data_IF_036325541800
#
_entry.id   IF_036325541800
#
_cell.length_a   1.000
_cell.length_b   1.000
_cell.length_c   1.000
_cell.angle_alpha   90.00
_cell.angle_beta   90.00
_cell.angle_gamma   90.00
#
_symmetry.space_group_name_H-M   'P 1'
#
loop_
_entity.id
_entity.type
_entity.pdbx_description
1 polymer ?
#
# COMPACT_ATOMS: atom_id res chain seq x y z
N UNK A 1 70.98 -66.32 8.35
CA UNK A 1 69.99 -65.74 7.61
C UNK A 1 69.00 -65.49 7.61
N UNK A 2 68.31 -64.10 8.27
CA UNK A 2 67.06 -63.52 8.49
C UNK A 2 66.30 -62.65 7.15
N UNK A 3 65.07 -63.59 6.99
CA UNK A 3 64.63 -62.85 5.98
C UNK A 3 63.44 -61.96 6.39
N UNK A 4 63.61 -60.48 5.89
CA UNK A 4 62.64 -59.90 6.25
C UNK A 4 61.35 -59.54 5.55
N UNK A 5 60.73 -59.45 5.92
CA UNK A 5 59.08 -59.49 5.74
C UNK A 5 58.99 -58.29 5.17
N UNK A 6 58.31 -58.08 4.23
CA UNK A 6 57.80 -56.70 3.54
C UNK A 6 56.91 -56.12 4.13
N UNK A 7 56.66 -55.00 4.81
CA UNK A 7 55.32 -54.36 5.67
C UNK A 7 54.45 -54.17 4.45
N UNK A 8 52.57 -54.22 4.76
CA UNK A 8 52.11 -54.24 3.67
C UNK A 8 51.88 -52.92 4.14
N UNK A 9 52.04 -51.53 3.43
CA UNK A 9 51.42 -50.62 3.74
C UNK A 9 50.33 -50.60 2.74
N UNK A 10 49.27 -50.43 4.31
CA UNK A 10 47.47 -50.32 3.96
C UNK A 10 47.45 -48.79 3.00
N UNK A 11 47.30 -48.95 1.71
CA UNK A 11 46.86 -47.89 0.85
C UNK A 11 45.32 -47.78 1.31
N UNK A 12 45.20 -46.27 1.62
CA UNK A 12 44.38 -45.44 2.18
C UNK A 12 42.88 -45.45 1.69
N UNK A 13 41.83 -46.04 1.64
CA UNK A 13 40.69 -45.86 1.36
C UNK A 13 39.85 -44.84 1.00
N UNK A 14 40.12 -44.82 -0.46
CA UNK A 14 39.66 -43.68 -1.05
C UNK A 14 38.14 -44.03 -1.32
N UNK A 15 37.72 -45.03 -1.08
CA UNK A 15 36.10 -45.25 -1.12
C UNK A 15 34.96 -43.94 -0.21
N UNK A 16 35.65 -43.68 1.22
CA UNK A 16 34.86 -42.85 2.02
C UNK A 16 34.84 -41.85 0.97
N UNK A 17 35.45 -41.18 0.42
CA UNK A 17 35.57 -40.26 0.14
C UNK A 17 34.68 -40.04 -1.35
N UNK A 18 34.26 -40.85 -1.88
CA UNK A 18 33.48 -40.98 -3.09
C UNK A 18 32.24 -40.99 -2.81
N UNK A 19 32.18 -41.39 -1.07
CA UNK A 19 30.28 -41.88 -0.53
C UNK A 19 30.15 -40.18 -0.13
N UNK A 20 31.37 -39.63 0.74
CA UNK A 20 31.18 -38.32 1.15
C UNK A 20 31.02 -37.33 -0.14
N UNK A 21 30.78 -37.45 -1.54
CA UNK A 21 30.85 -36.80 -2.24
C UNK A 21 29.44 -36.60 -2.89
N UNK A 22 29.33 -38.42 -2.82
CA UNK A 22 28.05 -38.43 -3.35
C UNK A 22 27.02 -38.48 -2.76
N UNK A 23 27.39 -38.12 -1.23
CA UNK A 23 26.00 -37.38 -0.21
C UNK A 23 26.29 -35.79 -0.09
N UNK A 24 27.00 -35.32 -0.11
CA UNK A 24 26.69 -33.83 -0.14
C UNK A 24 25.92 -33.27 -1.80
N UNK A 25 26.21 -34.26 -2.60
CA UNK A 25 25.85 -33.92 -3.97
C UNK A 25 24.47 -34.46 -3.64
N UNK A 26 24.17 -35.44 -3.40
CA UNK A 26 22.45 -35.65 -2.80
C UNK A 26 21.79 -34.65 -1.52
N UNK A 27 22.47 -34.26 -0.92
CA UNK A 27 22.08 -33.40 -0.28
C UNK A 27 21.78 -31.81 -0.83
N UNK A 28 22.70 -31.36 -1.45
CA UNK A 28 22.46 -30.14 -2.53
C UNK A 28 21.68 -30.24 -3.85
N UNK A 29 21.32 -31.45 -3.91
CA UNK A 29 20.40 -31.72 -5.19
C UNK A 29 18.68 -31.69 -4.41
N UNK A 30 18.82 -32.29 -3.24
CA UNK A 30 17.69 -32.13 -2.11
C UNK A 30 16.95 -31.01 -1.89
N UNK A 31 18.36 -30.18 -1.52
CA UNK A 31 17.86 -28.58 -1.01
C UNK A 31 17.07 -27.90 -2.25
N UNK A 32 18.01 -28.19 -3.58
CA UNK A 32 17.31 -27.26 -4.41
C UNK A 32 16.08 -27.51 -4.97
N UNK A 33 15.59 -28.78 -4.42
CA UNK A 33 14.45 -29.50 -5.04
C UNK A 33 13.06 -28.62 -3.65
N UNK A 34 13.58 -28.61 -2.18
CA UNK A 34 13.16 -28.30 -1.59
C UNK A 34 12.98 -26.45 -1.99
N UNK A 35 14.00 -25.87 -2.52
CA UNK A 35 13.63 -24.61 -2.61
C UNK A 35 12.49 -24.41 -4.11
N UNK A 36 12.99 -25.18 -4.75
CA UNK A 36 11.84 -24.97 -5.88
C UNK A 36 10.57 -25.13 -5.75
N UNK A 37 10.26 -25.94 -4.66
CA UNK A 37 9.06 -27.03 -3.93
C UNK A 37 8.17 -25.42 -3.62
N UNK A 38 9.32 -24.81 -2.50
CA UNK A 38 9.07 -23.53 -1.75
C UNK A 38 8.21 -22.24 -2.24
N UNK A 39 9.11 -22.00 -3.86
CA UNK A 39 8.60 -21.14 -4.41
C UNK A 39 7.63 -21.52 -5.03
N UNK A 40 7.17 -22.84 -5.39
CA UNK A 40 5.87 -23.26 -6.27
C UNK A 40 4.81 -23.11 -5.30
N UNK A 41 4.90 -23.33 -4.26
CA UNK A 41 3.77 -22.90 -3.00
C UNK A 41 3.64 -21.63 -3.09
N UNK A 42 4.47 -21.06 -2.61
CA UNK A 42 4.19 -19.61 -2.49
C UNK A 42 3.59 -18.68 -3.58
N UNK A 43 4.00 -18.82 -4.77
CA UNK A 43 3.01 -18.58 -5.84
C UNK A 43 1.47 -18.98 -5.93
N UNK A 44 1.22 -20.29 -5.27
CA UNK A 44 0.43 -20.93 -5.38
C UNK A 44 -0.25 -20.53 -4.34
N UNK A 45 -0.09 -20.00 -3.42
CA UNK A 45 -0.80 -19.06 -2.27
C UNK A 45 -0.80 -17.35 -2.38
N UNK A 46 -0.13 -16.86 -3.11
CA UNK A 46 -0.20 -15.19 -4.04
C UNK A 46 -1.61 -15.56 -4.59
N UNK A 47 -1.59 -16.49 -5.67
CA UNK A 47 -3.09 -16.71 -6.39
C UNK A 47 -3.98 -16.60 -5.95
N UNK A 48 -4.03 -17.26 -4.70
CA UNK A 48 -4.90 -17.97 -3.91
C UNK A 48 -5.93 -16.61 -3.02
N UNK A 49 -4.26 -15.70 -2.79
CA UNK A 49 -4.92 -14.43 -1.93
C UNK A 49 -5.52 -13.09 -3.22
N UNK A 50 -4.60 -13.22 -4.08
CA UNK A 50 -5.30 -12.60 -4.87
C UNK A 50 -6.36 -12.60 -5.59
N UNK A 51 -7.08 -14.12 -6.01
CA UNK A 51 -8.33 -14.32 -6.41
C UNK A 51 -9.57 -13.81 -5.50
N UNK A 52 -9.14 -13.81 -4.07
CA UNK A 52 -9.57 -13.50 -2.76
C UNK A 52 -9.89 -11.95 -2.60
N UNK A 53 -9.05 -11.28 -2.88
CA UNK A 53 -9.00 -10.02 -3.44
C UNK A 53 -10.16 -9.20 -4.06
N UNK A 54 -9.72 -9.96 -5.62
CA UNK A 54 -10.50 -9.81 -6.34
C UNK A 54 -12.25 -9.73 -5.86
N UNK A 55 -12.23 -11.22 -5.61
CA UNK A 55 -13.98 -11.06 -4.90
C UNK A 55 -14.48 -10.00 -4.24
N UNK A 56 -13.33 -10.13 -3.17
CA UNK A 56 -13.64 -8.59 -2.21
C UNK A 56 -13.63 -7.27 -2.38
N UNK A 57 -13.01 -7.22 -3.37
CA UNK A 57 -13.15 -5.94 -3.93
C UNK A 57 -14.73 -5.78 -5.20
N UNK A 58 -14.96 -6.72 -5.57
CA UNK A 58 -16.55 -6.54 -6.30
C UNK A 58 -17.26 -6.88 -5.46
N UNK A 59 -17.62 -7.35 -4.29
CA UNK A 59 -18.49 -7.43 -3.22
C UNK A 59 -18.87 -6.11 -3.09
N UNK A 60 -17.69 -4.95 -3.08
CA UNK A 60 -18.03 -3.67 -2.80
C UNK A 60 -17.85 -2.46 -3.85
N UNK A 61 -18.69 -3.30 -4.89
CA UNK A 61 -19.29 -2.78 -5.98
C UNK A 61 -17.59 -1.60 -6.90
N UNK A 62 -17.06 -2.44 -6.36
CA UNK A 62 -15.48 -2.07 -7.24
C UNK A 62 -14.79 -2.59 -7.99
N UNK A 63 -13.71 -2.22 -9.20
CA UNK A 63 -13.00 -3.16 -9.74
C UNK A 63 -12.05 -2.42 -9.84
N UNK A 64 -11.13 -3.24 -10.09
CA UNK A 64 -9.65 -3.16 -9.98
C UNK A 64 -9.56 -3.80 -11.49
N UNK A 65 -7.89 -3.35 -11.78
CA UNK A 65 -6.96 -4.59 -12.72
C UNK A 65 -6.59 -5.87 -11.63
N UNK A 66 -6.19 -7.14 -12.47
CA UNK A 66 -5.83 -8.03 -11.17
C UNK A 66 -4.78 -7.61 -10.26
N UNK A 67 -4.96 -7.88 -9.35
CA UNK A 67 -4.18 -7.21 -8.19
C UNK A 67 -3.00 -8.82 -7.89
N UNK A 68 -1.59 -8.06 -7.58
CA UNK A 68 -0.69 -8.34 -7.82
C UNK A 68 -0.21 -8.28 -5.89
N UNK A 69 0.06 -9.66 -5.50
CA UNK A 69 0.12 -10.37 -4.29
C UNK A 69 1.56 -10.73 -4.24
N UNK A 70 2.71 -10.22 -3.80
CA UNK A 70 3.70 -11.37 -3.19
C UNK A 70 3.64 -11.81 -1.63
N UNK A 71 4.24 -12.94 -1.24
CA UNK A 71 4.38 -13.12 0.21
C UNK A 71 6.19 -13.19 0.19
N UNK A 72 6.43 -12.40 1.28
CA UNK A 72 7.77 -12.08 1.67
C UNK A 72 8.20 -13.46 2.57
N UNK A 73 9.47 -13.28 2.73
CA UNK A 73 10.07 -14.37 3.65
C UNK A 73 10.41 -15.29 3.06
N UNK A 74 12.12 -16.08 3.83
CA UNK A 74 12.16 -17.53 3.32
C UNK A 74 12.60 -18.24 4.12
N UNK A 75 12.28 -19.69 4.27
CA UNK A 75 11.32 -20.42 3.35
C UNK A 75 10.17 -20.21 3.96
N UNK A 76 8.90 -20.12 3.32
CA UNK A 76 7.36 -20.27 2.86
C UNK A 76 7.12 -21.35 3.78
N UNK A 77 7.55 -22.32 3.11
CA UNK A 77 6.96 -23.95 3.90
C UNK A 77 6.93 -23.70 5.56
N UNK A 78 8.18 -22.71 5.88
CA UNK A 78 8.36 -23.09 7.45
C UNK A 78 7.13 -21.96 8.46
N UNK A 79 6.80 -20.95 7.05
CA UNK A 79 6.13 -19.81 7.50
C UNK A 79 4.41 -20.37 7.99
N UNK A 80 4.37 -21.20 6.96
CA UNK A 80 2.91 -21.57 6.61
C UNK A 80 2.78 -22.75 8.23
N UNK A 81 3.72 -24.00 8.18
CA UNK A 81 4.02 -24.23 9.15
C UNK A 81 3.67 -23.67 10.16
N UNK A 82 4.18 -22.56 10.96
CA UNK A 82 4.34 -22.15 12.28
C UNK A 82 2.87 -21.03 12.00
N UNK A 83 1.91 -21.00 10.87
CA UNK A 83 1.08 -20.02 10.68
C UNK A 83 1.85 -18.57 11.39
N UNK A 84 2.88 -18.25 10.88
CA UNK A 84 3.53 -16.63 10.68
C UNK A 84 3.90 -16.55 9.37
N UNK A 85 3.49 -15.39 9.00
CA UNK A 85 4.23 -14.97 7.66
C UNK A 85 4.26 -13.23 7.98
N UNK A 86 6.24 -13.64 7.63
CA UNK A 86 6.59 -12.35 7.51
C UNK A 86 6.02 -11.12 6.97
N UNK A 87 5.72 -10.97 5.76
CA UNK A 87 4.99 -10.08 4.41
C UNK A 87 4.06 -10.59 3.86
N UNK A 88 3.24 -9.95 3.65
CA UNK A 88 2.02 -10.06 2.57
C UNK A 88 2.11 -8.66 2.21
N UNK A 89 2.81 -8.17 0.50
CA UNK A 89 1.79 -7.27 -0.12
C UNK A 89 1.41 -7.13 -1.06
N UNK A 90 0.37 -6.59 -1.40
CA UNK A 90 -0.80 -6.18 -2.25
C UNK A 90 -0.83 -5.08 -2.82
N UNK A 91 -0.86 -5.25 -4.27
CA UNK A 91 -0.59 -4.06 -5.15
C UNK A 91 -1.95 -3.68 -5.89
N UNK A 92 -2.84 -2.76 -5.88
CA UNK A 92 -4.08 -2.55 -6.62
C UNK A 92 -3.62 -1.86 -7.61
N UNK A 93 -4.24 -2.09 -8.85
CA UNK A 93 -3.98 -0.62 -9.83
C UNK A 93 -5.56 -0.47 -10.32
N UNK A 94 -5.79 0.91 -10.91
CA UNK A 94 -6.62 1.28 -11.95
C UNK A 94 -8.38 0.30 -10.89
N UNK A 95 -8.09 1.17 -9.70
CA UNK A 95 -9.36 1.25 -8.96
C UNK A 95 -10.71 1.96 -9.12
N UNK A 96 -11.92 1.02 -9.18
CA UNK A 96 -12.77 2.62 -9.69
C UNK A 96 -13.74 1.46 -8.78
N UNK A 97 -14.37 2.64 -7.48
CA UNK A 97 -15.44 2.16 -6.84
C UNK A 97 -16.65 3.33 -7.22
N UNK A 98 -17.56 3.25 -6.08
CA UNK A 98 -18.48 4.31 -5.62
C UNK A 98 -17.97 4.88 -4.06
N UNK A 99 -18.20 6.15 -3.52
CA UNK A 99 -18.17 6.73 -2.64
C UNK A 99 -19.36 7.45 -2.33
N UNK A 100 -20.16 7.83 -1.67
CA UNK A 100 -21.53 7.92 -1.58
C UNK A 100 -22.28 8.77 -3.12
N UNK A 101 -22.17 7.88 -3.88
CA UNK A 101 -22.98 7.31 -5.39
C UNK A 101 -22.04 7.91 -6.19
N UNK A 102 -20.79 8.79 -5.94
CA UNK A 102 -19.82 9.65 -7.04
C UNK A 102 -18.93 8.49 -7.61
N UNK A 103 -18.47 8.37 -8.65
CA UNK A 103 -17.22 7.56 -8.91
C UNK A 103 -16.43 7.54 -8.49
N UNK A 104 -15.40 7.49 -7.63
CA UNK A 104 -13.90 7.54 -7.38
C UNK A 104 -12.85 6.48 -7.77
N UNK A 105 -11.86 7.34 -8.12
CA UNK A 105 -10.60 6.57 -8.78
C UNK A 105 -9.13 6.44 -8.28
N UNK A 106 -9.07 5.19 -7.96
CA UNK A 106 -7.90 5.52 -7.18
C UNK A 106 -6.66 4.50 -8.00
N UNK A 107 -5.69 5.37 -8.67
CA UNK A 107 -5.02 4.83 -10.21
C UNK A 107 -4.01 3.52 -9.48
N UNK A 108 -3.62 3.33 -7.94
CA UNK A 108 -2.93 2.77 -7.12
C UNK A 108 -3.04 2.51 -6.20
N UNK A 109 -3.29 1.37 -5.29
CA UNK A 109 -3.58 1.58 -3.94
C UNK A 109 -2.43 0.31 -3.25
N UNK A 110 -1.75 0.54 -2.75
CA UNK A 110 -0.38 -0.17 -2.21
C UNK A 110 -0.74 -1.04 -0.62
N UNK A 111 -0.67 -2.30 -0.19
CA UNK A 111 -0.96 -2.61 0.85
C UNK A 111 0.04 -3.06 1.83
N UNK A 112 0.67 -3.20 2.59
CA UNK A 112 1.98 -4.17 2.94
C UNK A 112 1.82 -4.21 4.48
N UNK A 113 1.24 -5.92 4.80
CA UNK A 113 0.96 -6.49 6.40
C UNK A 113 1.79 -6.95 6.53
N UNK A 114 2.40 -6.98 8.26
CA UNK A 114 3.98 -7.49 8.00
C UNK A 114 3.21 -8.55 9.43
N UNK A 115 3.98 -9.53 9.78
CA UNK A 115 3.98 -10.14 11.01
C UNK A 115 2.38 -11.06 11.19
N UNK A 116 2.09 -11.15 9.88
CA UNK A 116 0.96 -11.92 9.79
C UNK A 116 0.63 -13.32 10.20
N UNK A 117 -0.35 -13.18 11.10
CA UNK A 117 -0.62 -14.53 11.80
C UNK A 117 -1.83 -15.34 11.13
N UNK A 118 -2.04 -16.23 11.17
CA UNK A 118 -2.96 -17.12 9.98
C UNK A 118 -3.03 -18.48 10.58
N UNK A 119 -3.42 -19.30 11.29
CA UNK A 119 -3.37 -20.75 11.06
C UNK A 119 -3.34 -21.65 9.71
N UNK A 120 -3.06 -22.66 9.82
CA UNK A 120 -2.82 -23.27 8.34
C UNK A 120 -4.74 -23.53 7.76
N UNK A 121 -5.36 -24.00 9.18
CA UNK A 121 -6.84 -24.50 9.17
C UNK A 121 -7.57 -23.27 8.34
N UNK A 122 -7.19 -22.03 9.16
CA UNK A 122 -7.76 -21.01 8.56
C UNK A 122 -7.40 -20.34 6.77
N UNK A 123 -6.35 -20.70 6.64
CA UNK A 123 -6.02 -20.60 4.92
C UNK A 123 -6.58 -21.60 4.01
N UNK A 124 -6.62 -22.72 4.84
CA UNK A 124 -7.45 -23.72 3.81
C UNK A 124 -9.09 -23.54 3.52
N UNK A 125 -9.49 -23.29 5.12
CA UNK A 125 -11.21 -23.14 5.44
C UNK A 125 -11.59 -21.54 4.83
N UNK A 126 -10.84 -20.58 4.82
CA UNK A 126 -11.29 -19.17 5.09
C UNK A 126 -12.04 -18.37 6.35
N UNK A 127 -12.08 -19.83 7.12
CA UNK A 127 -12.91 -18.96 8.65
C UNK A 127 -11.36 -19.36 9.59
N UNK A 128 -11.76 -18.35 10.41
CA UNK A 128 -11.01 -18.23 11.42
C UNK A 128 -10.15 -17.05 11.74
N UNK A 129 -9.26 -16.75 12.51
CA UNK A 129 -8.76 -15.19 12.95
C UNK A 129 -6.90 -15.09 11.97
N UNK A 130 -7.37 -14.08 11.37
CA UNK A 130 -6.01 -13.61 10.52
C UNK A 130 -5.90 -12.13 11.16
N UNK A 131 -4.62 -12.12 11.69
CA UNK A 131 -4.16 -10.84 12.39
C UNK A 131 -2.77 -10.24 11.90
N UNK A 132 -3.03 -9.21 11.56
CA UNK A 132 -1.23 -8.12 11.28
C UNK A 132 -1.12 -7.61 12.10
N UNK A 133 0.29 -7.67 12.45
CA UNK A 133 0.92 -6.76 13.79
C UNK A 133 0.77 -5.29 13.60
N UNK A 134 1.30 -5.29 12.02
CA UNK A 134 1.23 -3.94 11.17
C UNK A 134 0.62 -3.78 9.91
N UNK A 135 0.08 -3.17 9.43
CA UNK A 135 -0.46 -2.45 7.94
C UNK A 135 -0.17 -1.27 7.59
N UNK A 136 0.49 -1.53 6.54
CA UNK A 136 1.02 0.10 6.23
C UNK A 136 0.16 0.29 4.50
N UNK A 137 -0.54 1.30 4.24
CA UNK A 137 -1.14 1.26 3.17
C UNK A 137 -0.82 3.25 2.13
N UNK A 138 -1.02 2.63 1.18
CA UNK A 138 -0.51 4.10 0.10
C UNK A 138 -1.34 3.79 -0.68
N UNK A 139 -2.55 5.24 -0.93
CA UNK A 139 -3.75 4.82 -2.12
C UNK A 139 -3.11 6.42 -2.43
N UNK A 140 -3.53 6.49 -3.98
CA UNK A 140 -3.39 7.34 -4.71
C UNK A 140 -4.92 8.07 -5.21
N UNK A 141 -5.51 9.11 -5.06
CA UNK A 141 -6.84 9.65 -5.20
C UNK A 141 -7.01 10.74 -6.06
N UNK A 142 -7.31 10.31 -7.73
CA UNK A 142 -7.18 11.42 -8.44
C UNK A 142 -8.20 12.73 -8.21
N UNK A 143 -7.58 13.83 -8.58
CA UNK A 143 -7.76 15.34 -8.26
C UNK A 143 -9.36 15.18 -8.66
N UNK A 144 -10.02 14.58 -9.91
CA UNK A 144 -11.30 14.15 -10.63
C UNK A 144 -12.34 13.91 -9.18
N UNK A 145 -11.66 12.78 -9.11
CA UNK A 145 -12.43 11.78 -7.94
C UNK A 145 -12.71 12.67 -6.55
N UNK A 146 -11.32 13.78 -6.29
CA UNK A 146 -11.70 14.47 -5.05
C UNK A 146 -12.55 15.65 -5.37
N UNK A 147 -12.36 16.68 -6.61
CA UNK A 147 -13.51 17.57 -6.66
C UNK A 147 -15.10 17.05 -7.28
N UNK A 148 -15.40 15.87 -7.66
CA UNK A 148 -16.63 15.34 -7.33
C UNK A 148 -17.31 15.08 -5.83
N UNK A 149 -16.11 14.44 -5.06
CA UNK A 149 -16.57 14.06 -3.60
C UNK A 149 -17.13 15.84 -3.20
N UNK A 150 -16.31 16.58 -3.22
CA UNK A 150 -16.19 17.99 -2.48
C UNK A 150 -17.91 18.72 -3.26
N UNK A 151 -18.12 18.20 -4.11
CA UNK A 151 -19.65 18.62 -5.22
C UNK A 151 -19.62 20.17 -4.86
N UNK A 152 -18.69 20.60 -5.49
CA UNK A 152 -18.70 22.12 -5.28
C UNK A 152 -18.54 22.54 -6.95
N UNK A 153 -19.24 22.68 -7.90
CA UNK A 153 -19.18 23.15 -9.35
C UNK A 153 -18.29 24.21 -9.29
N UNK A 154 -17.45 23.79 -11.12
CA UNK A 154 -16.38 24.44 -11.15
C UNK A 154 -15.09 24.09 -10.07
N UNK A 155 -14.89 23.86 -9.09
CA UNK A 155 -13.89 23.16 -8.63
C UNK A 155 -12.76 22.52 -9.35
N UNK A 156 -11.55 23.06 -9.35
CA UNK A 156 -10.43 21.86 -10.23
C UNK A 156 -9.08 22.13 -8.93
N UNK A 157 -9.38 20.58 -8.72
CA UNK A 157 -7.93 20.13 -8.14
C UNK A 157 -6.76 19.88 -9.11
N UNK A 158 -5.61 20.19 -8.04
CA UNK A 158 -4.05 19.72 -9.29
C UNK A 158 -2.99 20.05 -8.50
N UNK A 159 -1.83 19.70 -8.77
CA UNK A 159 -0.49 19.69 -8.10
C UNK A 159 0.33 20.90 -8.38
N UNK A 160 0.77 21.50 -7.90
CA UNK A 160 2.16 22.97 -8.12
C UNK A 160 2.99 22.73 -6.94
N UNK A 161 3.85 22.68 -7.61
CA UNK A 161 5.30 22.81 -6.41
C UNK A 161 5.26 21.85 -5.27
N UNK A 162 4.70 20.83 -5.29
CA UNK A 162 4.19 19.95 -4.30
C UNK A 162 3.32 20.62 -3.26
N UNK A 163 2.98 21.44 -3.54
CA UNK A 163 0.88 21.89 -2.94
C UNK A 163 0.21 21.43 -3.59
N UNK A 164 -1.22 21.35 -2.75
CA UNK A 164 -2.39 21.00 -3.57
C UNK A 164 -3.29 22.52 -4.56
N UNK A 165 -2.34 22.43 -5.81
CA UNK A 165 -3.40 23.64 -6.45
C UNK A 165 -4.88 23.68 -6.68
N UNK A 166 -5.60 24.88 -6.84
CA UNK A 166 -7.02 24.93 -6.29
C UNK A 166 -7.63 25.51 -6.93
N UNK A 167 -8.48 25.65 -7.86
CA UNK A 167 -8.86 27.17 -8.74
C UNK A 167 -10.30 26.60 -8.45
N UNK A 168 -11.10 27.77 -8.17
CA UNK A 168 -12.85 27.52 -7.67
C UNK A 168 -13.55 28.80 -8.53
N UNK A 169 -14.58 28.90 -8.91
CA UNK A 169 -15.49 29.90 -8.98
C UNK A 169 -16.02 30.54 -7.54
N UNK A 170 -16.02 32.11 -7.47
CA UNK A 170 -16.06 32.93 -5.97
C UNK A 170 -17.18 34.10 -6.51
N UNK A 171 -18.15 34.06 -5.58
CA UNK A 171 -18.76 35.30 -5.67
C UNK A 171 -18.37 36.33 -4.61
N UNK A 172 -17.50 37.26 -5.16
CA UNK A 172 -17.08 38.51 -4.06
C UNK A 172 -17.54 39.58 -4.29
N UNK A 173 -19.03 40.58 -3.57
CA UNK A 173 -19.31 41.24 -3.59
C UNK A 173 -20.41 41.38 -5.30
N UNK A 174 -21.23 40.52 -5.24
CA UNK A 174 -21.52 40.38 -6.83
C UNK A 174 -20.78 40.09 -8.24
N UNK A 175 -19.58 39.97 -7.81
CA UNK A 175 -18.70 39.85 -8.84
C UNK A 175 -18.15 38.38 -8.99
N UNK A 176 -18.91 37.54 -10.29
CA UNK A 176 -18.37 35.89 -10.43
C UNK A 176 -16.75 36.49 -10.39
N UNK A 177 -15.94 35.79 -9.90
CA UNK A 177 -14.63 35.66 -10.18
C UNK A 177 -13.80 34.43 -9.89
N UNK A 178 -12.53 33.97 -11.04
CA UNK A 178 -12.23 33.09 -11.03
C UNK A 178 -10.86 32.73 -9.69
N UNK A 179 -11.03 32.24 -8.88
CA UNK A 179 -9.79 32.08 -7.89
C UNK A 179 -8.92 31.14 -7.83
N UNK A 180 -7.80 31.05 -8.40
CA UNK A 180 -6.43 30.32 -8.22
C UNK A 180 -5.92 30.38 -6.57
N UNK A 181 -5.51 29.14 -6.11
CA UNK A 181 -4.71 29.42 -5.05
C UNK A 181 -3.74 27.72 -4.97
N UNK A 182 -3.01 27.95 -3.90
CA UNK A 182 -2.32 26.48 -3.52
C UNK A 182 -2.11 26.40 -2.16
N UNK A 183 -2.42 25.30 -1.47
CA UNK A 183 -2.41 24.84 -0.03
C UNK A 183 -1.25 23.82 -0.03
N UNK A 184 -0.54 24.34 1.62
CA UNK A 184 -0.35 23.51 2.17
C UNK A 184 -1.37 22.35 2.86
N UNK A 185 -1.18 20.92 2.48
CA UNK A 185 -1.94 19.79 3.31
C UNK A 185 -0.74 19.13 4.30
N UNK A 186 -1.29 19.28 5.71
CA UNK A 186 -0.86 18.35 6.29
C UNK A 186 -1.53 17.41 7.32
N UNK A 187 -1.33 16.36 7.78
CA UNK A 187 -2.13 15.57 8.76
C UNK A 187 -1.49 15.91 9.94
N UNK A 188 -2.30 15.90 11.46
CA UNK A 188 -2.26 15.81 12.90
C UNK A 188 -3.46 15.93 13.60
N UNK A 189 -3.59 15.09 14.75
CA UNK A 189 -4.19 15.04 15.54
C UNK A 189 -5.47 14.37 14.96
N UNK A 190 -5.50 13.76 13.65
CA UNK A 190 -7.23 12.67 12.90
C UNK A 190 -7.51 14.00 11.86
N UNK A 191 -7.02 15.00 11.82
CA UNK A 191 -7.33 16.00 10.43
C UNK A 191 -6.77 16.26 9.69
N UNK A 192 -6.64 16.46 8.61
CA UNK A 192 -5.99 17.24 7.42
C UNK A 192 -6.73 18.83 7.36
N UNK A 193 -5.03 19.54 7.78
CA UNK A 193 -5.48 20.81 7.74
C UNK A 193 -4.93 21.40 6.58
N UNK A 194 -5.32 22.23 5.47
CA UNK A 194 -5.23 23.24 4.24
C UNK A 194 -5.14 24.18 4.80
N UNK A 195 -3.98 24.81 4.39
CA UNK A 195 -3.97 26.05 4.48
C UNK A 195 -3.43 27.04 3.37
N UNK A 196 -3.95 27.74 2.87
CA UNK A 196 -4.11 28.64 1.18
C UNK A 196 -3.32 29.61 1.54
N UNK A 197 -2.47 29.64 0.69
CA UNK A 197 -1.47 30.70 0.06
C UNK A 197 -1.30 30.84 -1.11
N UNK A 198 -0.56 32.14 -1.59
CA UNK A 198 -0.36 32.58 -3.04
C UNK A 198 -2.16 32.50 -3.99
N UNK A 199 -2.96 33.29 -3.01
CA UNK A 199 -4.32 33.21 -3.79
C UNK A 199 -4.48 34.18 -4.03
N UNK A 200 -4.89 34.33 -5.73
CA UNK A 200 -4.72 35.31 -7.15
C UNK A 200 -6.66 35.09 -7.58
N UNK A 201 -6.88 36.11 -7.71
CA UNK A 201 -8.42 36.15 -8.39
C UNK A 201 -7.86 36.73 -9.77
N UNK A 202 -8.06 36.05 -10.92
CA UNK A 202 -8.63 36.72 -12.40
C UNK A 202 -10.05 38.27 -12.12
N UNK A 203 -9.25 38.78 -13.05
CA UNK A 203 -10.14 40.02 -13.17
C UNK A 203 -9.75 40.71 -12.25
N UNK A 204 -9.33 41.04 -11.20
CA UNK A 204 -8.83 41.87 -10.15
C UNK A 204 -7.34 42.59 -10.17
N UNK A 205 -8.21 43.99 -10.17
CA UNK A 205 -6.89 44.81 -10.46
C UNK A 205 -5.91 45.23 -9.46
N UNK A 206 -4.33 45.10 -9.74
CA UNK A 206 -3.26 45.00 -9.32
C UNK A 206 -3.07 45.88 -7.90
N UNK A 207 -4.09 46.04 -7.16
CA UNK A 207 -4.09 46.76 -6.12
C UNK A 207 -3.60 46.71 -4.52
N UNK A 208 -3.08 47.28 -3.77
CA UNK A 208 -2.93 46.77 -2.68
C UNK A 208 -3.82 46.42 -1.82
N UNK A 209 -5.07 47.13 -1.88
CA UNK A 209 -6.46 46.67 -1.04
C UNK A 209 -6.86 45.24 -1.43
N UNK A 210 -6.74 45.27 -3.07
CA UNK A 210 -7.42 43.85 -3.67
C UNK A 210 -6.56 42.49 -2.74
N UNK A 211 -5.38 42.62 -2.84
CA UNK A 211 -4.14 41.98 -2.33
C UNK A 211 -4.74 41.49 -0.74
N UNK A 212 -4.98 42.25 -0.10
CA UNK A 212 -5.34 42.27 1.44
C UNK A 212 -6.28 41.76 1.70
N UNK A 213 -7.47 42.32 0.78
CA UNK A 213 -8.93 41.12 1.00
C UNK A 213 -8.64 39.76 0.18
N UNK A 214 -7.65 38.88 -0.56
CA UNK A 214 -7.37 37.78 -1.12
C UNK A 214 -6.63 37.31 0.41
N UNK A 215 -5.98 37.95 0.44
CA UNK A 215 -4.73 37.09 1.56
C UNK A 215 -5.95 36.84 3.02
N UNK A 216 -7.11 37.61 3.42
CA UNK A 216 -7.93 37.80 4.03
C UNK A 216 -9.04 36.48 3.92
N UNK A 217 -9.07 36.45 2.93
CA UNK A 217 -9.94 35.78 2.26
C UNK A 217 -9.27 34.13 2.16
N UNK A 218 -8.23 34.26 1.80
CA UNK A 218 -7.50 32.74 1.85
C UNK A 218 -7.16 32.32 3.43
N UNK A 219 -7.14 32.95 4.84
CA UNK A 219 -7.60 32.91 5.63
C UNK A 219 -8.55 32.15 6.22
N UNK A 220 -9.86 32.75 5.27
CA UNK A 220 -11.15 32.72 6.29
C UNK A 220 -11.55 30.90 5.37
N UNK A 221 -10.59 30.89 4.54
CA UNK A 221 -11.31 29.75 3.97
C UNK A 221 -9.97 28.65 3.90
N UNK A 222 -8.98 28.56 4.87
CA UNK A 222 -8.12 27.73 5.50
C UNK A 222 -8.83 26.72 6.70
N UNK A 223 -8.93 25.32 6.71
CA UNK A 223 -10.03 24.65 7.34
C UNK A 223 -8.89 23.29 7.72
N UNK A 224 -9.34 22.82 8.56
CA UNK A 224 -8.86 21.73 9.28
C UNK A 224 -10.80 21.05 8.69
N UNK A 225 -9.65 19.59 8.22
CA UNK A 225 -11.10 18.76 7.70
C UNK A 225 -10.92 17.17 8.53
N UNK A 226 -12.02 16.75 9.40
CA UNK A 226 -11.59 15.79 10.08
C UNK A 226 -11.56 14.66 9.37
N UNK A 227 -10.70 13.75 9.56
CA UNK A 227 -10.85 12.44 9.00
C UNK A 227 -11.81 11.44 9.45
N UNK A 228 -12.47 10.89 8.65
CA UNK A 228 -13.53 9.47 8.77
C UNK A 228 -12.86 9.10 9.63
N UNK A 229 -13.51 7.98 10.23
CA UNK A 229 -13.32 6.74 10.65
C UNK A 229 -12.98 5.84 10.12
N UNK A 230 -11.53 5.51 10.13
CA UNK A 230 -11.40 4.40 8.41
C UNK A 230 -11.24 3.17 9.21
N UNK A 231 -12.08 2.21 8.26
CA UNK A 231 -11.94 0.79 8.31
C UNK A 231 -10.56 0.13 9.21
N UNK A 232 -10.89 -0.84 9.90
CA UNK A 232 -9.44 -1.40 10.87
C UNK A 232 -8.76 -0.47 11.92
N UNK A 233 -9.78 0.33 12.01
CA UNK A 233 -8.26 1.75 12.79
C UNK A 233 -7.29 2.46 12.10
N UNK A 234 -7.48 2.61 10.91
CA UNK A 234 -6.26 3.02 10.01
C UNK A 234 -6.06 4.14 10.39
N UNK A 235 -4.80 4.64 10.67
CA UNK A 235 -4.23 6.22 11.24
C UNK A 235 -3.84 6.74 9.92
N UNK A 236 -4.47 7.31 9.35
CA UNK A 236 -3.89 8.78 8.30
C UNK A 236 -2.42 9.32 9.03
N UNK A 237 -1.10 9.12 8.02
CA UNK A 237 -0.07 9.83 8.40
C UNK A 237 0.26 11.23 7.67
N UNK A 238 -0.19 10.70 6.19
CA UNK A 238 0.41 11.79 5.38
C UNK A 238 -0.41 11.87 4.41
N UNK A 239 -0.74 13.08 3.90
CA UNK A 239 -1.26 13.11 2.65
C UNK A 239 -0.66 14.35 1.47
N UNK A 240 0.36 13.90 0.76
CA UNK A 240 0.62 14.32 -0.32
C UNK A 240 0.08 14.79 -1.66
N UNK A 241 0.04 15.97 -2.66
CA UNK A 241 -0.23 15.92 -3.46
C UNK A 241 1.01 15.88 -4.35
N UNK A 242 0.39 15.21 -5.64
CA UNK A 242 1.61 14.15 -6.86
C UNK A 242 0.66 14.78 -8.07
N UNK A 243 1.31 14.69 -8.78
CA UNK A 243 0.86 15.13 -10.47
C UNK A 243 -0.13 14.60 -10.70
N UNK A 244 -0.44 12.91 -10.62
CA UNK A 244 -1.20 12.18 -10.96
C UNK A 244 -2.69 11.78 -9.70
N UNK A 245 -2.75 12.99 -8.62
CA UNK A 245 -3.40 12.53 -7.69
C UNK A 245 -2.78 12.97 -6.20
N UNK A 246 -3.99 12.72 -5.25
CA UNK A 246 -3.31 12.90 -3.65
C UNK A 246 -3.16 11.78 -2.91
N UNK A 247 -1.95 11.57 -2.78
CA UNK A 247 -1.57 10.40 -2.27
C UNK A 247 -1.57 10.50 -0.61
N UNK A 248 -2.09 9.19 -0.40
CA UNK A 248 -2.45 9.14 1.16
C UNK A 248 -1.59 8.06 1.78
N UNK A 249 -0.93 8.00 2.71
CA UNK A 249 -0.22 6.92 3.51
C UNK A 249 -0.73 7.05 4.78
N UNK A 250 -1.55 5.99 5.70
CA UNK A 250 -1.98 5.17 6.54
C UNK A 250 -1.24 4.10 7.40
N UNK A 251 -1.73 3.44 8.26
CA UNK A 251 -1.09 2.65 9.25
C UNK A 251 -1.98 1.95 10.45
N UNK A 252 -1.74 1.26 9.97
CA UNK A 252 -2.13 0.35 11.57
C UNK A 252 -1.77 -0.60 12.24
N UNK A 253 -2.17 -1.12 13.69
CA UNK A 253 -1.87 -1.95 14.32
C UNK A 253 -2.50 -3.38 14.87
N UNK A 254 -1.97 -4.31 14.90
CA UNK A 254 -3.06 -5.38 15.04
C UNK A 254 -4.21 -5.47 14.68
N UNK A 255 -4.44 -5.32 13.29
CA UNK A 255 -5.49 -5.63 12.66
C UNK A 255 -5.61 -7.13 11.91
N UNK A 256 -7.43 -7.17 12.36
CA UNK A 256 -7.91 -8.24 12.01
C UNK A 256 -8.33 -8.17 10.63
N UNK A 257 -7.44 -9.18 9.85
CA UNK A 257 -8.38 -8.69 8.38
C UNK A 257 -9.55 -9.72 7.84
N UNK A 258 -9.61 -10.24 8.61
CA UNK A 258 -11.33 -11.07 8.14
C UNK A 258 -12.18 -11.30 9.25
N UNK A 259 -12.04 -10.13 10.11
CA UNK A 259 -13.23 -10.02 10.76
C UNK A 259 -14.40 -8.16 10.92
N UNK A 260 -14.30 -8.10 9.06
CA UNK A 260 -15.06 -7.01 8.69
C UNK A 260 -15.99 -8.13 7.67
N UNK A 261 -16.69 -8.31 8.31
CA UNK A 261 -17.89 -8.94 8.14
C UNK A 261 -19.00 -8.07 8.71
#
# INVERSE_FOLDING_TARGET
VAEAYPANEGRPRRRGRKLLVGFVVLLLVLAGLLVVADRVAAGVAERAIADQVKKEVAKQDAQSSAPQVEVGGFPFLTQVLAGKYERISIVLTDVQGKVQGDAVSVPRLDVDARDVTASLDTLRSGQGDVVAETVDGRGTVTYDSLAKLLDRPGLTLGERNGKLAVTAPVDILGAKLTVNGTADVTVAGGKVALRFNDVTAEGLPNLPLAKTLLANYAKGISVDVPLPELPFQLNVRKVEPRPEGLVVTADARNVPINSAG
#
